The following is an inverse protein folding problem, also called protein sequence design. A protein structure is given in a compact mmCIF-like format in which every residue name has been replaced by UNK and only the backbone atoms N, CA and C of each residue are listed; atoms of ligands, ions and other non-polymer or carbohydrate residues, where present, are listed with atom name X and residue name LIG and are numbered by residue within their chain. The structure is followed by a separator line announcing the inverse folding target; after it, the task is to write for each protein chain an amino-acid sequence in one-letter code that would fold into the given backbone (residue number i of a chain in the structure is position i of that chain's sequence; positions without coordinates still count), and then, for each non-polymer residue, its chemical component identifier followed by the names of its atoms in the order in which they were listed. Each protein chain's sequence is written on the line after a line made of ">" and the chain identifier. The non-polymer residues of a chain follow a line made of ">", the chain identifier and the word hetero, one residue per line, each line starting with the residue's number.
data_IF_174175004915
#
_entry.id   IF_174175004915
#
_cell.length_a   1.000
_cell.length_b   1.000
_cell.length_c   1.000
_cell.angle_alpha   90.00
_cell.angle_beta   90.00
_cell.angle_gamma   90.00
#
_symmetry.space_group_name_H-M   'P 1'
#
loop_
_entity.id
_entity.type
_entity.pdbx_description
1 polymer ?
#
# COMPACT_ATOMS: atom_id res chain seq x y z
N UNK A 1 2.07 33.58 37.23
CA UNK A 1 1.48 32.54 37.71
C UNK A 1 2.47 31.99 37.19
N UNK A 2 2.17 31.19 38.62
CA UNK A 2 3.55 29.88 38.67
C UNK A 2 3.21 28.82 38.93
N UNK A 3 2.78 27.95 37.91
CA UNK A 3 2.05 26.85 37.83
C UNK A 3 3.56 25.69 36.88
N UNK A 4 3.53 24.79 37.94
CA UNK A 4 4.62 23.67 37.41
C UNK A 4 4.58 23.01 35.65
N UNK A 5 5.34 22.85 34.81
CA UNK A 5 5.08 22.91 33.29
C UNK A 5 4.64 21.64 32.75
N UNK A 6 5.17 20.27 33.86
CA UNK A 6 5.06 19.14 33.77
C UNK A 6 4.07 18.81 34.27
N UNK A 7 3.14 19.19 35.62
CA UNK A 7 1.42 18.50 35.99
C UNK A 7 0.88 19.62 36.04
N UNK A 8 1.33 20.72 35.95
CA UNK A 8 0.20 22.22 35.93
C UNK A 8 -0.25 22.91 37.57
N UNK A 9 -0.08 22.10 38.51
CA UNK A 9 -0.23 22.27 39.91
C UNK A 9 0.36 23.83 40.12
N UNK A 10 0.13 24.53 40.76
CA UNK A 10 0.27 26.22 41.50
C UNK A 10 2.17 25.53 42.44
N UNK A 11 3.06 26.58 41.80
CA UNK A 11 4.17 26.70 43.05
C UNK A 11 4.74 27.88 43.39
N UNK A 12 5.01 27.83 44.09
CA UNK A 12 6.09 28.98 45.21
C UNK A 12 6.97 29.37 43.98
N UNK A 13 7.37 30.82 43.73
CA UNK A 13 8.11 31.55 43.53
C UNK A 13 9.54 30.86 43.73
N UNK A 14 9.60 30.43 45.26
CA UNK A 14 10.92 29.99 45.67
C UNK A 14 11.28 28.63 45.29
N UNK A 15 10.06 27.61 44.86
CA UNK A 15 10.18 26.80 44.98
C UNK A 15 11.22 26.02 43.84
N UNK A 16 12.51 24.77 44.17
CA UNK A 16 13.21 24.61 43.55
C UNK A 16 13.17 23.69 42.50
N UNK A 17 11.82 22.51 43.13
CA UNK A 17 11.35 21.66 42.51
C UNK A 17 9.98 21.63 42.69
N UNK A 18 9.16 21.18 41.92
CA UNK A 18 7.59 20.66 42.16
C UNK A 18 7.52 19.68 43.26
N UNK A 19 7.17 19.71 43.58
CA UNK A 19 6.21 19.27 44.92
C UNK A 19 5.27 18.11 44.80
N UNK A 20 4.82 17.96 43.38
CA UNK A 20 3.54 17.36 42.94
C UNK A 20 4.37 16.44 42.11
N UNK A 21 5.54 16.38 41.31
CA UNK A 21 6.03 15.32 39.98
C UNK A 21 7.53 15.48 40.26
N UNK A 22 7.98 15.86 40.91
CA UNK A 22 9.70 16.04 41.35
C UNK A 22 10.46 17.24 40.27
N UNK A 23 9.95 17.82 39.25
CA UNK A 23 10.37 18.38 38.23
C UNK A 23 10.89 19.96 38.89
N UNK A 24 12.39 19.90 38.26
CA UNK A 24 13.59 20.77 38.40
C UNK A 24 13.08 22.58 38.02
N UNK A 25 12.38 22.96 38.62
CA UNK A 25 11.79 24.38 38.35
C UNK A 25 13.20 25.67 37.95
N UNK A 26 14.31 25.72 38.61
CA UNK A 26 15.43 26.27 38.31
C UNK A 26 16.01 25.80 37.26
N UNK A 27 16.17 24.66 36.93
CA UNK A 27 16.68 24.36 35.33
C UNK A 27 16.37 25.28 34.02
N UNK A 28 15.05 25.70 34.40
CA UNK A 28 14.25 26.47 33.19
C UNK A 28 15.21 28.00 33.50
N UNK A 29 15.89 28.58 34.46
CA UNK A 29 15.80 29.82 34.86
C UNK A 29 17.62 29.93 34.43
N UNK A 30 18.44 28.79 34.14
CA UNK A 30 19.93 28.80 34.07
C UNK A 30 19.72 28.71 31.98
N UNK A 31 19.14 29.09 31.41
CA UNK A 31 19.58 29.21 29.83
C UNK A 31 19.59 30.29 29.62
N UNK A 32 20.81 31.26 29.56
CA UNK A 32 20.96 32.75 28.99
C UNK A 32 20.52 32.69 27.40
N UNK A 33 19.45 33.68 27.26
CA UNK A 33 18.84 33.63 25.68
C UNK A 33 17.66 32.78 25.53
N UNK A 34 16.84 32.29 26.45
CA UNK A 34 15.32 32.35 26.36
C UNK A 34 14.49 33.81 26.26
N UNK A 35 15.39 34.70 25.38
CA UNK A 35 13.56 35.30 24.96
C UNK A 35 12.70 34.76 24.38
N UNK A 36 11.54 35.36 24.97
CA UNK A 36 10.75 34.58 23.94
C UNK A 36 10.87 34.99 22.69
N UNK A 37 11.01 34.56 21.78
CA UNK A 37 11.01 34.66 20.35
C UNK A 37 9.50 33.91 20.22
N UNK A 38 8.85 34.82 19.82
CA UNK A 38 7.11 34.69 19.06
C UNK A 38 7.51 33.97 17.46
N UNK A 39 8.13 32.87 17.58
CA UNK A 39 8.40 31.88 16.11
C UNK A 39 6.93 31.23 16.50
N UNK A 40 6.16 30.95 16.30
CA UNK A 40 4.53 30.45 15.98
C UNK A 40 5.35 29.09 14.82
N UNK A 41 6.21 28.28 16.08
CA UNK A 41 6.56 26.68 15.76
C UNK A 41 4.99 26.18 15.59
N UNK A 42 4.74 25.91 13.71
CA UNK A 42 3.39 25.64 13.48
C UNK A 42 3.37 23.76 13.65
N UNK A 43 2.07 23.53 14.49
CA UNK A 43 1.90 22.59 14.27
C UNK A 43 1.49 21.72 13.32
N UNK A 44 2.72 20.73 12.65
CA UNK A 44 1.69 19.79 11.39
C UNK A 44 0.50 19.08 12.06
N UNK A 45 -0.95 19.39 11.16
CA UNK A 45 -2.22 18.33 11.74
C UNK A 45 -2.24 17.62 11.15
N UNK A 46 -1.93 17.23 9.59
CA UNK A 46 -2.35 16.15 8.91
C UNK A 46 -1.26 16.01 7.57
N UNK A 47 -1.08 14.46 7.09
CA UNK A 47 -0.20 14.47 6.02
C UNK A 47 -1.56 13.72 5.13
N UNK A 48 -1.41 14.44 3.68
CA UNK A 48 -1.45 13.30 2.76
C UNK A 48 -0.47 13.05 2.09
N UNK A 49 -0.60 12.19 1.30
CA UNK A 49 0.29 11.18 -0.22
C UNK A 49 0.93 12.70 -0.33
N UNK A 50 0.27 13.29 -1.05
CA UNK A 50 0.65 15.26 -1.70
C UNK A 50 1.33 16.34 -0.92
N UNK A 51 0.49 16.41 0.07
CA UNK A 51 0.43 17.76 0.94
C UNK A 51 0.86 17.51 2.52
N UNK A 52 1.54 18.51 3.06
CA UNK A 52 1.79 18.33 4.36
C UNK A 52 0.53 19.99 4.74
N UNK A 53 0.23 19.67 5.79
CA UNK A 53 -0.95 20.63 6.48
C UNK A 53 -0.65 21.19 7.68
N UNK A 54 -0.54 22.68 7.90
CA UNK A 54 -0.02 23.47 8.64
C UNK A 54 -1.04 24.43 9.23
N UNK A 55 -1.69 24.85 10.47
CA UNK A 55 -2.48 25.98 10.83
C UNK A 55 -1.94 27.00 11.65
N UNK A 56 -2.31 28.08 11.18
CA UNK A 56 -2.07 29.10 11.96
C UNK A 56 -2.94 30.05 12.30
N UNK A 57 -2.83 31.85 12.71
CA UNK A 57 -4.07 32.40 13.05
C UNK A 57 -4.51 32.71 11.96
N UNK A 58 -4.34 32.72 10.24
CA UNK A 58 -4.28 33.20 9.58
C UNK A 58 -5.75 32.32 8.59
N UNK A 59 -5.14 30.87 8.60
CA UNK A 59 -5.40 29.85 8.11
C UNK A 59 -4.80 28.85 7.97
N UNK A 60 -5.39 27.76 7.14
CA UNK A 60 -5.12 26.50 6.71
C UNK A 60 -3.80 26.51 5.74
N UNK A 61 -2.77 25.93 6.14
CA UNK A 61 -1.26 26.51 4.80
C UNK A 61 -1.55 25.10 4.78
N UNK A 62 -1.55 24.49 2.83
CA UNK A 62 -0.87 23.26 2.64
C UNK A 62 0.45 23.37 1.70
N UNK A 63 1.15 22.74 2.34
CA UNK A 63 2.42 22.87 1.36
C UNK A 63 2.50 21.37 0.32
N UNK A 64 2.84 21.25 -0.83
CA UNK A 64 3.24 20.16 -1.50
C UNK A 64 4.19 19.77 -1.51
N UNK A 65 3.92 18.49 -0.84
CA UNK A 65 5.66 17.44 -0.10
C UNK A 65 6.10 17.23 -2.21
N UNK A 66 5.48 16.75 -3.26
CA UNK A 66 5.75 16.50 -4.33
C UNK A 66 5.17 16.87 -5.32
N UNK A 67 5.31 17.92 -6.10
CA UNK A 67 4.15 18.32 -7.30
C UNK A 67 3.64 17.16 -8.29
N UNK A 68 2.54 17.19 -8.32
CA UNK A 68 1.65 16.29 -9.16
C UNK A 68 2.66 15.90 -10.69
N UNK A 69 3.20 16.54 -11.08
CA UNK A 69 3.99 16.82 -12.31
C UNK A 69 5.57 15.98 -12.10
N UNK A 70 5.98 16.30 -10.79
CA UNK A 70 7.27 15.08 -10.69
C UNK A 70 6.87 13.59 -10.09
N UNK A 71 5.33 13.34 -9.66
CA UNK A 71 4.83 12.11 -9.20
C UNK A 71 4.80 11.60 -10.49
N UNK A 72 4.00 12.15 -11.27
CA UNK A 72 3.40 11.79 -12.47
C UNK A 72 4.99 11.54 -13.86
N UNK A 73 5.64 12.37 -13.94
CA UNK A 73 6.93 12.51 -14.52
C UNK A 73 7.96 11.27 -13.88
N UNK A 74 8.12 10.97 -12.55
CA UNK A 74 8.79 10.14 -12.27
C UNK A 74 7.98 8.37 -12.70
N UNK A 75 7.17 8.53 -12.20
CA UNK A 75 5.90 7.35 -12.71
C UNK A 75 6.26 6.82 -14.29
N UNK A 76 6.48 8.02 -14.63
CA UNK A 76 6.30 8.10 -16.31
C UNK A 76 7.85 7.49 -17.05
N UNK A 77 8.84 8.47 -15.88
CA UNK A 77 10.06 8.31 -16.73
C UNK A 77 10.78 6.66 -16.28
N UNK A 78 10.38 6.12 -14.74
CA UNK A 78 10.41 4.90 -14.90
C UNK A 78 9.69 4.15 -15.74
N UNK A 79 8.22 4.04 -15.96
CA UNK A 79 7.61 3.40 -17.28
C UNK A 79 8.88 3.37 -18.29
N UNK A 80 8.80 4.69 -19.01
CA UNK A 80 9.65 4.67 -20.01
C UNK A 80 11.09 4.19 -20.01
N UNK A 81 11.62 3.97 -18.83
CA UNK A 81 13.34 3.74 -18.59
C UNK A 81 13.08 2.01 -18.52
N UNK A 82 11.96 1.50 -18.12
CA UNK A 82 11.71 0.16 -18.10
C UNK A 82 11.38 -0.14 -19.39
N UNK A 83 10.55 0.43 -20.38
CA UNK A 83 10.03 0.19 -21.49
C UNK A 83 11.87 0.05 -22.65
N UNK A 84 12.13 0.86 -22.07
CA UNK A 84 13.51 1.45 -22.81
C UNK A 84 14.22 0.20 -22.66
N UNK A 85 14.59 0.10 -21.22
CA UNK A 85 15.90 -1.23 -21.02
C UNK A 85 14.98 -2.29 -21.53
N UNK A 86 13.58 -2.51 -22.02
CA UNK A 86 13.02 -3.71 -21.97
C UNK A 86 13.17 -3.69 -23.49
N UNK A 87 13.47 -2.74 -24.62
CA UNK A 87 13.73 -2.27 -25.79
C UNK A 87 14.99 -2.29 -25.66
N UNK A 88 15.98 -2.60 -25.11
CA UNK A 88 17.76 -2.23 -25.46
C UNK A 88 18.14 -3.96 -24.73
N UNK A 89 17.16 -4.52 -24.29
CA UNK A 89 17.98 -5.66 -23.09
C UNK A 89 16.68 -6.90 -24.13
N UNK A 90 16.15 -7.33 -24.93
CA UNK A 90 15.56 -8.38 -25.78
C UNK A 90 15.06 -9.29 -25.16
N UNK A 91 15.79 -9.59 -23.19
CA UNK A 91 16.03 -10.66 -23.03
C UNK A 91 14.99 -10.17 -21.42
N UNK A 92 14.92 -8.81 -21.32
CA UNK A 92 14.59 -8.24 -19.99
C UNK A 92 12.75 -8.14 -20.15
N UNK A 93 12.09 -8.94 -19.85
CA UNK A 93 10.60 -9.42 -19.70
C UNK A 93 10.40 -7.99 -18.45
N UNK A 94 8.95 -8.09 -19.36
CA UNK A 94 7.97 -6.64 -18.52
C UNK A 94 8.02 -7.03 -16.82
N UNK A 95 8.56 -8.15 -16.64
CA UNK A 95 8.19 -8.69 -14.83
C UNK A 95 9.44 -7.93 -14.44
N UNK A 96 10.57 -7.89 -14.96
CA UNK A 96 11.92 -7.25 -14.30
C UNK A 96 11.66 -5.46 -13.92
N UNK A 97 10.51 -4.88 -14.75
CA UNK A 97 10.14 -3.19 -14.72
C UNK A 97 9.19 -3.10 -13.62
N UNK A 98 8.62 -4.11 -13.06
CA UNK A 98 7.72 -4.28 -11.86
C UNK A 98 8.61 -4.58 -10.42
N UNK A 99 9.85 -5.11 -10.59
CA UNK A 99 10.34 -5.20 -9.93
C UNK A 99 11.54 -3.79 -9.44
N UNK A 100 11.95 -3.23 -10.68
CA UNK A 100 12.56 -2.04 -10.73
C UNK A 100 12.07 -0.64 -10.08
N UNK A 101 10.77 -0.93 -10.26
CA UNK A 101 9.73 0.17 -9.59
C UNK A 101 9.59 -0.19 -8.12
N UNK A 102 9.12 -1.33 -8.07
CA UNK A 102 9.28 -1.64 -6.38
C UNK A 102 10.43 -1.40 -5.78
N UNK A 103 11.62 -1.65 -5.81
CA UNK A 103 12.68 -1.59 -4.85
C UNK A 103 13.57 -0.19 -5.31
N UNK A 104 13.14 0.40 -6.33
CA UNK A 104 13.71 1.67 -6.88
C UNK A 104 12.79 3.02 -6.79
N UNK A 105 11.73 3.01 -7.39
CA UNK A 105 10.77 3.97 -7.37
C UNK A 105 10.42 4.47 -6.54
N UNK A 106 9.98 3.39 -5.63
CA UNK A 106 9.43 2.95 -4.34
C UNK A 106 10.75 4.17 -3.33
N UNK A 107 11.38 3.43 -2.56
CA UNK A 107 12.33 4.39 -1.72
C UNK A 107 12.39 5.72 -1.96
N UNK A 108 12.72 6.28 -3.15
CA UNK A 108 13.15 7.31 -4.06
C UNK A 108 12.06 8.34 -4.07
N UNK A 109 10.63 8.02 -3.65
CA UNK A 109 9.94 8.77 -3.64
C UNK A 109 9.51 8.95 -2.37
N UNK A 110 9.39 8.32 -1.28
CA UNK A 110 9.24 8.41 0.40
C UNK A 110 10.24 9.22 0.55
N UNK A 111 11.79 9.31 -0.06
CA UNK A 111 12.36 9.51 0.66
C UNK A 111 12.96 10.96 0.33
N UNK A 112 12.00 11.74 -0.86
CA UNK A 112 11.96 13.13 -1.75
C UNK A 112 11.10 13.40 -0.52
N UNK A 113 9.91 12.67 -0.72
CA UNK A 113 9.03 13.31 0.44
C UNK A 113 9.43 13.52 2.30
N UNK A 114 10.29 12.46 2.58
CA UNK A 114 10.75 12.75 4.09
C UNK A 114 11.78 13.75 3.90
N UNK A 115 12.73 14.33 2.93
CA UNK A 115 13.59 15.07 2.99
C UNK A 115 12.92 16.50 2.77
N UNK A 116 11.88 16.66 2.16
CA UNK A 116 11.16 17.75 2.18
C UNK A 116 10.49 18.10 3.74
N UNK A 117 9.87 16.66 4.30
CA UNK A 117 9.24 16.82 5.47
C UNK A 117 9.83 17.23 6.93
N UNK A 118 11.11 16.76 6.52
CA UNK A 118 12.17 17.12 7.38
C UNK A 118 12.97 18.36 7.45
N UNK A 119 12.79 18.95 6.22
CA UNK A 119 13.01 20.50 5.96
C UNK A 119 12.10 21.64 6.90
N UNK A 120 11.00 21.10 6.54
CA UNK A 120 9.63 21.49 7.20
C UNK A 120 9.33 21.63 8.78
N UNK A 121 10.07 20.30 9.64
CA UNK A 121 10.14 20.36 10.81
C UNK A 121 10.95 21.06 11.38
N UNK A 122 9.76 22.35 12.07
CA UNK A 122 10.37 23.40 12.57
C UNK A 122 10.96 24.89 11.95
N UNK A 123 10.05 24.29 10.92
CA UNK A 123 10.04 25.68 10.05
C UNK A 123 9.25 26.96 10.49
N UNK A 124 9.68 27.97 10.51
CA UNK A 124 8.86 29.19 11.14
C UNK A 124 8.14 29.38 10.15
N UNK A 125 6.85 29.84 9.92
CA UNK A 125 5.46 30.46 8.76
C UNK A 125 6.00 30.90 7.54
N UNK A 126 6.93 31.90 7.90
CA UNK A 126 7.28 32.40 6.70
C UNK A 126 8.09 31.41 5.71
N UNK A 127 8.96 30.69 6.33
CA UNK A 127 9.43 29.78 5.87
C UNK A 127 8.72 28.83 4.77
N UNK A 128 7.89 28.16 5.46
CA UNK A 128 6.45 27.60 5.02
C UNK A 128 5.83 28.36 4.31
N UNK A 129 5.85 29.66 4.00
CA UNK A 129 4.91 30.73 3.10
C UNK A 129 5.81 30.39 1.67
N UNK A 130 6.82 30.42 1.73
CA UNK A 130 8.38 31.24 1.09
C UNK A 130 8.35 29.49 0.04
N UNK A 131 7.93 28.22 0.73
CA UNK A 131 8.00 26.78 -0.26
C UNK A 131 7.50 27.22 -1.10
N UNK A 132 8.12 27.01 -2.35
CA UNK A 132 6.65 26.40 -3.68
C UNK A 132 5.69 25.60 -3.41
N UNK A 133 4.67 26.12 -3.71
CA UNK A 133 3.55 25.14 -4.05
C UNK A 133 3.10 25.26 -2.60
N UNK A 134 3.18 25.91 -1.59
CA UNK A 134 2.76 26.57 -0.63
C UNK A 134 1.26 27.43 -0.66
N UNK A 135 -0.09 26.96 -0.40
CA UNK A 135 -1.10 27.62 -0.43
C UNK A 135 -1.86 28.02 1.14
N UNK A 136 -2.00 29.17 1.25
CA UNK A 136 -2.94 29.53 2.85
C UNK A 136 -4.41 29.92 2.62
N UNK A 137 -5.16 29.06 2.80
CA UNK A 137 -6.68 29.05 2.41
C UNK A 137 -7.26 29.60 4.24
N UNK A 138 -7.64 31.02 4.05
CA UNK A 138 -8.51 31.35 5.34
C UNK A 138 -9.50 31.06 6.03
N UNK A 139 -9.67 31.03 7.28
CA UNK A 139 -10.14 30.52 8.06
C UNK A 139 -11.88 30.59 7.73
N UNK A 140 -12.17 32.07 7.49
CA UNK A 140 -13.40 32.39 7.11
C UNK A 140 -14.05 31.34 5.90
N UNK A 141 -13.16 30.59 4.88
CA UNK A 141 -13.53 30.47 3.72
C UNK A 141 -13.55 28.80 4.06
N UNK A 142 -13.52 28.43 5.39
CA UNK A 142 -13.04 26.57 5.45
C UNK A 142 -14.64 26.55 6.34
N UNK A 143 -15.81 26.19 5.78
CA UNK A 143 -16.60 25.40 6.32
C UNK A 143 -16.23 24.19 7.03
N UNK A 144 -15.74 23.14 6.20
CA UNK A 144 -15.37 21.97 5.83
C UNK A 144 -14.35 21.19 5.54
N UNK A 145 -13.05 21.01 5.92
CA UNK A 145 -12.38 20.73 5.03
C UNK A 145 -11.92 18.72 5.10
N UNK A 146 -11.53 18.08 4.19
CA UNK A 146 -10.88 16.45 4.37
C UNK A 146 -9.23 16.79 4.33
N UNK A 147 -8.54 16.28 5.51
CA UNK A 147 -7.45 16.86 5.42
C UNK A 147 -6.68 14.92 5.97
N UNK A 148 -6.47 14.33 4.98
CA UNK A 148 -5.57 12.77 5.18
C UNK A 148 -6.62 11.83 5.84
N UNK A 149 -7.64 12.51 5.40
CA UNK A 149 -8.89 10.90 5.95
C UNK A 149 -9.30 11.64 7.32
N UNK A 150 -9.11 13.11 7.53
CA UNK A 150 -10.04 13.78 8.69
C UNK A 150 -10.57 14.75 8.21
N UNK A 151 -12.15 14.71 8.78
CA UNK A 151 -12.34 16.29 8.97
C UNK A 151 -12.01 17.15 9.85
N UNK A 152 -11.67 18.42 9.01
CA UNK A 152 -11.62 19.61 10.06
C UNK A 152 -13.01 20.36 9.80
N UNK A 153 -13.56 20.81 10.21
CA UNK A 153 -14.88 21.64 11.09
C UNK A 153 -14.64 22.47 11.61
N UNK A 154 -14.87 23.82 11.10
CA UNK A 154 -14.86 24.98 11.35
C UNK A 154 -15.91 26.02 11.96
N UNK A 155 -16.11 26.44 13.28
CA UNK A 155 -17.64 26.94 13.56
C UNK A 155 -17.08 28.26 13.81
N UNK A 156 -18.38 29.57 13.79
CA UNK A 156 -17.82 30.72 14.16
C UNK A 156 -18.79 30.82 15.48
N UNK A 157 -18.41 30.43 16.47
CA UNK A 157 -19.35 30.76 18.10
C UNK A 157 -18.97 32.64 18.90
N UNK A 158 -19.44 33.52 18.14
CA UNK A 158 -19.22 34.95 18.75
C UNK A 158 -17.80 35.06 18.44
N UNK A 159 -17.54 35.59 19.09
CA UNK A 159 -16.19 36.38 18.94
C UNK A 159 -14.63 35.36 19.01
N UNK A 160 -14.73 33.88 19.10
CA UNK A 160 -13.95 33.28 18.97
C UNK A 160 -14.10 31.63 17.46
N UNK A 161 -13.35 31.98 17.06
CA UNK A 161 -13.43 30.27 15.95
C UNK A 161 -12.78 29.68 16.91
N UNK A 162 -13.63 28.07 16.42
CA UNK A 162 -13.52 26.99 16.93
C UNK A 162 -12.88 25.67 15.82
N UNK A 163 -11.96 25.41 15.79
CA UNK A 163 -11.72 24.59 14.56
C UNK A 163 -11.89 23.04 15.53
N UNK A 164 -12.57 22.10 15.37
CA UNK A 164 -12.92 20.78 15.27
C UNK A 164 -12.51 19.73 14.37
N UNK A 165 -11.22 19.19 14.35
CA UNK A 165 -10.90 18.27 13.85
C UNK A 165 -11.88 16.80 14.11
N UNK A 166 -12.29 15.86 13.54
CA UNK A 166 -13.13 14.87 13.63
C UNK A 166 -12.19 13.67 12.81
N UNK A 167 -12.18 12.48 13.21
CA UNK A 167 -11.47 11.46 12.30
C UNK A 167 -13.29 11.10 11.14
N UNK A 168 -12.83 10.76 10.23
CA UNK A 168 -14.02 10.51 9.22
C UNK A 168 -14.42 8.91 9.89
N UNK A 169 -15.03 8.96 10.71
CA UNK A 169 -15.61 7.80 11.18
C UNK A 169 -17.04 7.46 10.74
N UNK A 170 -17.37 6.60 9.78
CA UNK A 170 -19.09 6.17 9.65
C UNK A 170 -18.88 4.74 10.32
N UNK A 171 -20.29 5.32 11.56
CA UNK A 171 -20.67 4.56 12.73
C UNK A 171 -20.43 3.84 12.99
N UNK A 172 -19.48 4.63 14.83
CA UNK A 172 -19.50 4.44 15.73
C UNK A 172 -20.38 5.48 16.74
N UNK A 173 -21.64 5.55 17.67
CA UNK A 173 -21.95 6.56 18.20
C UNK A 173 -21.61 7.06 19.52
N UNK A 174 -20.38 6.47 19.73
CA UNK A 174 -19.91 6.45 21.23
C UNK A 174 -18.72 6.97 21.28
N UNK A 175 -17.45 7.08 20.42
CA UNK A 175 -15.90 7.99 21.15
C UNK A 175 -15.27 8.81 20.12
N UNK A 176 -16.00 9.77 19.87
CA UNK A 176 -15.59 10.90 19.12
C UNK A 176 -14.80 11.77 20.52
N UNK A 177 -13.67 11.65 20.46
CA UNK A 177 -13.02 12.00 21.49
C UNK A 177 -12.81 13.39 20.78
N UNK A 178 -13.42 14.71 21.46
CA UNK A 178 -13.63 15.73 20.74
C UNK A 178 -12.63 16.26 21.27
N UNK A 179 -11.61 16.61 20.45
CA UNK A 179 -10.51 17.83 20.22
C UNK A 179 -10.96 19.02 19.76
N UNK A 180 -11.36 19.76 21.22
CA UNK A 180 -11.68 21.24 20.59
C UNK A 180 -10.95 21.95 20.96
N UNK A 181 -10.02 22.07 19.90
CA UNK A 181 -9.04 23.27 20.12
C UNK A 181 -9.86 24.58 20.21
N UNK A 182 -10.16 24.79 21.59
CA UNK A 182 -10.15 25.85 22.01
C UNK A 182 -8.88 26.99 21.59
N UNK A 183 -9.27 28.40 21.30
CA UNK A 183 -7.70 28.82 20.57
C UNK A 183 -7.52 29.69 22.26
N UNK A 184 -6.27 28.97 23.08
CA UNK A 184 -5.42 29.74 22.96
C UNK A 184 -3.94 28.50 22.95
N UNK A 185 -3.31 29.49 22.10
CA UNK A 185 -1.96 28.44 21.28
C UNK A 185 -1.42 28.66 22.46
N UNK A 186 -0.97 26.78 22.77
CA UNK A 186 -0.50 26.48 23.99
C UNK A 186 -1.10 24.74 24.31
N UNK A 187 -2.04 23.89 23.44
CA UNK A 187 -2.44 22.81 24.00
C UNK A 187 -1.48 21.64 23.76
N UNK A 188 -0.97 20.40 24.74
CA UNK A 188 -0.17 19.59 24.68
C UNK A 188 -1.49 18.46 23.74
N UNK A 189 -1.11 18.31 22.35
CA UNK A 189 -1.45 17.33 21.48
C UNK A 189 -1.82 16.02 22.12
N UNK A 190 -3.39 15.63 23.19
CA UNK A 190 -3.26 14.44 23.17
C UNK A 190 -3.11 13.68 22.19
N UNK A 191 -2.38 12.28 21.99
CA UNK A 191 -2.62 11.49 21.10
C UNK A 191 -3.82 10.80 21.09
N UNK A 192 -4.43 10.72 20.29
CA UNK A 192 -5.72 10.33 20.02
C UNK A 192 -5.99 8.57 19.57
N UNK A 193 -6.51 8.04 20.47
CA UNK A 193 -6.94 6.65 19.89
C UNK A 193 -7.79 6.15 18.47
N UNK A 194 -6.52 6.16 17.95
CA UNK A 194 -6.56 6.01 15.90
C UNK A 194 -8.06 4.94 16.18
N UNK A 195 -9.23 5.68 15.39
CA UNK A 195 -9.79 4.75 15.15
C UNK A 195 -9.69 4.81 13.34
N UNK A 196 -10.14 3.23 12.77
CA UNK A 196 -9.84 3.01 11.40
C UNK A 196 -11.31 3.05 10.16
N UNK A 197 -10.63 4.35 9.37
CA UNK A 197 -11.88 4.53 8.60
C UNK A 197 -11.65 5.46 7.24
N UNK A 198 -11.72 4.61 5.85
CA UNK A 198 -11.57 4.83 4.93
C UNK A 198 -10.33 3.54 4.20
N UNK A 199 -9.70 3.44 5.16
CA UNK A 199 -8.97 1.92 4.91
C UNK A 199 -10.00 0.91 4.97
N UNK A 200 -11.23 1.05 5.18
CA UNK A 200 -12.19 -0.24 5.48
C UNK A 200 -12.67 -0.05 4.08
N UNK A 201 -13.06 0.70 3.22
CA UNK A 201 -13.96 0.47 1.95
C UNK A 201 -13.02 0.16 0.73
N UNK A 202 -12.02 -0.42 0.48
CA UNK A 202 -11.09 -0.89 0.43
C UNK A 202 -10.37 -2.12 0.68
N UNK A 203 -11.26 -2.99 1.50
CA UNK A 203 -10.34 -3.92 2.48
C UNK A 203 -9.83 -4.90 0.90
N UNK A 204 -8.47 -5.88 0.92
CA UNK A 204 -7.88 -5.99 0.04
C UNK A 204 -8.88 -7.08 -0.08
N UNK A 205 -10.00 -8.08 0.24
CA UNK A 205 -10.23 -9.35 0.45
C UNK A 205 -11.32 -9.18 -1.39
N UNK A 206 -11.98 -8.19 -1.13
CA UNK A 206 -13.31 -7.78 -2.14
C UNK A 206 -12.97 -7.61 -3.46
N UNK A 207 -11.60 -6.75 -3.19
CA UNK A 207 -10.97 -6.23 -4.66
C UNK A 207 -10.05 -6.96 -5.24
N UNK A 208 -8.84 -7.98 -4.48
CA UNK A 208 -8.86 -9.32 -4.46
C UNK A 208 -9.50 -10.28 -5.45
N UNK A 209 -11.00 -10.38 -4.77
CA UNK A 209 -11.92 -11.28 -5.40
C UNK A 209 -12.60 -10.77 -6.95
N UNK A 210 -13.04 -9.38 -6.89
CA UNK A 210 -13.10 -8.69 -8.16
C UNK A 210 -12.05 -9.27 -9.03
N UNK A 211 -10.73 -8.69 -8.84
CA UNK A 211 -9.44 -9.37 -9.78
C UNK A 211 -9.52 -10.37 -10.64
N UNK A 212 -9.23 -11.49 -9.29
CA UNK A 212 -9.64 -12.77 -9.67
C UNK A 212 -11.10 -13.19 -10.33
N UNK A 213 -12.03 -12.70 -9.95
CA UNK A 213 -13.32 -12.57 -11.14
C UNK A 213 -13.26 -12.18 -12.10
N UNK A 214 -12.70 -11.20 -12.79
CA UNK A 214 -12.29 -11.08 -13.77
C UNK A 214 -11.51 -11.70 -14.83
N UNK A 215 -9.67 -11.68 -14.25
CA UNK A 215 -9.28 -12.36 -14.91
C UNK A 215 -9.64 -13.66 -14.87
N UNK A 216 -10.34 -14.75 -14.06
CA UNK A 216 -10.81 -16.00 -14.52
C UNK A 216 -11.83 -15.26 -15.84
N UNK A 217 -12.64 -14.96 -15.68
CA UNK A 217 -13.71 -14.66 -16.92
C UNK A 217 -13.10 -14.39 -18.27
N UNK A 218 -11.79 -13.50 -18.05
CA UNK A 218 -10.80 -13.27 -19.80
C UNK A 218 -10.27 -14.57 -19.64
N UNK A 219 -9.84 -15.41 -18.89
CA UNK A 219 -8.96 -16.21 -19.38
C UNK A 219 -10.23 -17.74 -19.77
N UNK A 220 -11.15 -17.74 -18.91
CA UNK A 220 -12.61 -18.98 -20.00
C UNK A 220 -12.86 -18.25 -21.34
N UNK A 221 -13.07 -16.87 -21.10
CA UNK A 221 -13.49 -16.28 -22.35
C UNK A 221 -12.90 -16.50 -23.38
N UNK A 222 -11.57 -16.50 -23.76
CA UNK A 222 -10.07 -16.53 -24.54
C UNK A 222 -9.93 -17.61 -24.67
N UNK A 223 -10.35 -18.74 -23.89
CA UNK A 223 -10.14 -20.26 -24.07
C UNK A 223 -11.23 -20.59 -25.20
N UNK A 224 -12.15 -19.77 -24.86
CA UNK A 224 -13.16 -20.59 -25.92
C UNK A 224 -13.62 -19.93 -26.65
N UNK A 225 -13.79 -18.49 -27.01
CA UNK A 225 -13.71 -17.83 -28.30
C UNK A 225 -12.80 -17.92 -29.42
N UNK A 226 -13.45 -17.92 -30.76
CA UNK A 226 -12.57 -18.25 -31.77
C UNK A 226 -11.16 -17.45 -31.84
N UNK A 227 -10.31 -17.81 -32.51
CA UNK A 227 -9.01 -17.25 -32.47
C UNK A 227 -9.27 -15.82 -33.73
N UNK A 228 -8.32 -15.00 -33.37
CA UNK A 228 -8.63 -13.59 -34.46
C UNK A 228 -7.32 -13.78 -35.30
N UNK A 229 -7.34 -13.34 -36.76
CA UNK A 229 -6.43 -13.89 -37.87
C UNK A 229 -5.35 -14.27 -37.78
N UNK A 230 -4.58 -15.05 -38.04
CA UNK A 230 -3.01 -15.28 -37.29
C UNK A 230 -2.55 -15.83 -36.20
N UNK A 231 -3.70 -15.33 -35.16
CA UNK A 231 -3.85 -15.63 -33.35
C UNK A 231 -3.00 -17.36 -33.56
N UNK A 232 -3.69 -18.49 -33.66
CA UNK A 232 -3.68 -20.00 -33.70
C UNK A 232 -2.48 -20.31 -34.12
N UNK A 233 -1.98 -19.70 -35.06
CA UNK A 233 -0.39 -19.93 -35.76
C UNK A 233 0.36 -19.73 -34.86
N UNK A 234 0.44 -18.38 -34.56
CA UNK A 234 1.48 -17.71 -33.25
C UNK A 234 0.98 -18.62 -31.80
N UNK A 235 -0.29 -18.67 -31.50
CA UNK A 235 0.21 -19.22 -30.30
C UNK A 235 0.59 -20.84 -30.61
N UNK A 236 0.14 -21.60 -31.43
CA UNK A 236 0.81 -23.12 -31.66
C UNK A 236 2.34 -22.76 -31.71
N UNK A 237 2.69 -22.31 -32.56
CA UNK A 237 4.58 -21.90 -32.29
C UNK A 237 5.05 -21.73 -31.07
N UNK A 238 4.17 -21.01 -30.66
CA UNK A 238 4.98 -20.64 -29.43
C UNK A 238 5.18 -21.47 -28.16
N UNK A 239 3.51 -22.60 -28.22
CA UNK A 239 3.83 -23.71 -27.38
C UNK A 239 4.34 -25.08 -28.06
N UNK A 240 4.92 -25.14 -29.02
CA UNK A 240 5.34 -25.83 -29.65
C UNK A 240 6.98 -25.54 -29.50
N UNK A 241 7.55 -24.69 -29.53
CA UNK A 241 8.79 -24.14 -29.32
C UNK A 241 8.71 -24.54 -27.33
N UNK A 242 8.09 -23.96 -27.28
CA UNK A 242 8.06 -24.04 -25.40
C UNK A 242 8.07 -25.67 -24.54
N UNK A 243 7.53 -26.60 -25.31
CA UNK A 243 6.94 -28.08 -25.14
C UNK A 243 8.32 -28.79 -25.29
N UNK A 244 8.82 -28.67 -26.53
CA UNK A 244 9.99 -29.58 -27.03
C UNK A 244 10.88 -28.96 -25.89
N UNK A 245 11.15 -27.94 -25.24
CA UNK A 245 12.28 -27.32 -24.54
C UNK A 245 11.68 -28.32 -22.77
N UNK A 246 10.33 -28.18 -22.28
CA UNK A 246 9.86 -28.26 -21.42
C UNK A 246 10.09 -30.06 -21.35
N UNK A 247 9.86 -30.90 -22.28
CA UNK A 247 9.82 -32.04 -22.31
C UNK A 247 11.81 -32.79 -22.15
N UNK A 248 12.56 -32.02 -22.93
CA UNK A 248 13.90 -31.94 -22.70
C UNK A 248 14.64 -31.90 -21.45
N UNK A 249 13.34 -31.45 -20.70
CA UNK A 249 14.45 -30.52 -18.99
C UNK A 249 14.61 -31.16 -18.27
N UNK A 250 15.02 -31.15 -17.35
CA UNK A 250 14.94 -31.95 -16.10
C UNK A 250 13.94 -31.91 -15.13
N UNK A 251 13.52 -32.25 -14.42
CA UNK A 251 12.45 -31.86 -13.24
C UNK A 251 12.50 -30.25 -12.61
N UNK A 252 14.12 -30.57 -12.58
CA UNK A 252 14.41 -29.02 -11.69
C UNK A 252 14.69 -27.95 -12.33
N UNK A 253 14.65 -28.27 -13.51
CA UNK A 253 14.74 -27.24 -14.76
C UNK A 253 13.13 -26.68 -15.42
N UNK A 254 12.40 -27.90 -15.56
CA UNK A 254 11.35 -27.35 -15.43
C UNK A 254 10.68 -27.04 -14.32
N UNK A 255 10.64 -27.23 -13.27
CA UNK A 255 9.84 -26.12 -11.87
C UNK A 255 10.39 -24.76 -11.69
N UNK A 256 11.99 -24.85 -12.03
CA UNK A 256 12.20 -23.35 -12.26
C UNK A 256 11.37 -22.13 -13.35
N UNK A 257 11.51 -23.06 -14.42
CA UNK A 257 10.78 -22.65 -15.45
C UNK A 257 9.71 -21.89 -15.20
N UNK A 258 8.74 -23.10 -14.79
CA UNK A 258 7.22 -22.44 -14.35
C UNK A 258 7.38 -21.66 -13.26
N UNK A 259 7.79 -21.72 -12.34
CA UNK A 259 8.05 -20.69 -11.04
C UNK A 259 8.31 -19.72 -11.40
N UNK A 260 9.56 -19.44 -12.18
CA UNK A 260 10.11 -17.84 -12.86
C UNK A 260 9.26 -17.08 -13.84
N UNK A 261 8.17 -17.70 -14.84
CA UNK A 261 7.40 -17.64 -15.62
C UNK A 261 6.25 -17.10 -14.36
N UNK A 262 5.96 -17.56 -13.34
CA UNK A 262 4.60 -17.64 -12.75
C UNK A 262 4.83 -16.70 -11.96
N UNK A 263 5.98 -16.48 -11.65
CA UNK A 263 6.96 -15.39 -10.51
C UNK A 263 6.58 -13.83 -11.28
N UNK A 264 6.85 -13.95 -12.94
CA UNK A 264 7.15 -12.91 -12.95
C UNK A 264 5.94 -12.81 -13.50
N UNK A 265 4.79 -13.20 -14.03
CA UNK A 265 3.46 -12.70 -13.91
C UNK A 265 3.25 -12.14 -12.94
N UNK A 266 3.27 -12.91 -11.82
CA UNK A 266 2.74 -11.95 -10.62
C UNK A 266 3.20 -10.57 -10.20
N UNK A 267 4.41 -10.24 -10.31
CA UNK A 267 5.31 -9.47 -10.15
C UNK A 267 5.00 -7.94 -10.96
N UNK A 268 4.79 -8.32 -12.56
CA UNK A 268 4.02 -7.19 -13.22
C UNK A 268 2.63 -6.93 -12.87
N UNK A 269 1.63 -7.40 -12.29
CA UNK A 269 0.84 -7.50 -11.31
C UNK A 269 1.32 -6.10 -10.53
N UNK A 270 2.41 -5.84 -9.81
CA UNK A 270 2.86 -5.05 -8.55
C UNK A 270 2.62 -3.60 -9.31
N UNK A 271 2.92 -3.45 -10.82
CA UNK A 271 3.32 -2.17 -11.49
C UNK A 271 1.65 -1.50 -10.90
N UNK A 272 2.08 -0.03 -10.49
CA UNK A 272 0.64 0.43 -9.95
C UNK A 272 0.13 1.18 -11.13
N UNK A 273 -1.39 1.63 -10.84
CA UNK A 273 -1.99 1.42 -12.32
C UNK A 273 -2.13 0.69 -13.62
N UNK A 274 -1.20 0.05 -13.79
CA UNK A 274 -0.95 -0.40 -14.52
C UNK A 274 -0.90 -2.64 -14.88
N UNK A 275 -0.29 -2.63 -13.01
CA UNK A 275 -0.26 -4.19 -13.17
C UNK A 275 -1.69 -4.98 -12.94
N UNK A 276 -3.05 -4.59 -12.86
CA UNK A 276 -4.15 -4.79 -13.24
C UNK A 276 -4.12 -5.30 -14.74
N UNK A 277 -3.85 -4.52 -15.52
CA UNK A 277 -3.71 -4.46 -16.93
C UNK A 277 -2.60 -6.02 -17.75
N UNK A 278 -1.96 -5.65 -16.89
CA UNK A 278 -1.03 -6.69 -17.57
C UNK A 278 -1.14 -7.99 -16.93
N UNK A 279 -2.09 -8.34 -15.69
CA UNK A 279 -2.78 -9.55 -15.47
C UNK A 279 -4.05 -9.88 -16.39
N UNK A 280 -4.42 -8.93 -16.83
CA UNK A 280 -5.51 -9.19 -18.16
C UNK A 280 -5.27 -10.13 -18.90
N UNK A 281 -4.12 -9.44 -19.83
CA UNK A 281 -3.09 -9.84 -20.75
C UNK A 281 -2.83 -11.21 -20.58
N UNK A 282 -2.51 -11.37 -19.06
CA UNK A 282 -1.55 -12.42 -18.78
C UNK A 282 -2.67 -13.98 -18.71
N UNK A 283 -3.95 -13.35 -18.54
CA UNK A 283 -5.02 -14.27 -18.69
C UNK A 283 -5.61 -14.70 -19.76
N UNK A 284 -5.43 -13.68 -21.11
CA UNK A 284 -5.88 -13.70 -21.81
C UNK A 284 -5.00 -14.26 -22.79
N UNK A 285 -3.70 -14.26 -22.40
CA UNK A 285 -2.63 -15.33 -23.06
C UNK A 285 -2.76 -16.79 -22.74
N UNK A 286 -3.26 -16.67 -21.70
CA UNK A 286 -3.20 -17.98 -20.88
C UNK A 286 -4.36 -18.86 -21.39
N UNK A 287 -5.34 -18.09 -21.95
CA UNK A 287 -6.79 -18.78 -22.57
C UNK A 287 -6.56 -19.21 -23.78
N UNK A 288 -5.31 -18.63 -24.25
CA UNK A 288 -5.00 -19.23 -25.93
C UNK A 288 -4.46 -20.09 -25.90
N UNK A 289 -3.53 -20.30 -24.66
CA UNK A 289 -2.34 -21.45 -25.09
C UNK A 289 -3.37 -22.46 -24.52
N UNK A 290 -4.41 -22.53 -23.62
CA UNK A 290 -5.63 -23.58 -23.26
C UNK A 290 -5.93 -23.91 -24.65
N UNK A 291 -6.37 -23.14 -25.29
CA UNK A 291 -7.44 -23.20 -26.89
C UNK A 291 -6.26 -24.41 -27.75
N UNK A 292 -5.39 -23.84 -27.64
CA UNK A 292 -3.86 -24.65 -28.42
C UNK A 292 -4.15 -26.23 -27.96
N UNK A 293 -4.15 -26.17 -26.86
CA UNK A 293 -3.62 -27.56 -26.16
C UNK A 293 -5.03 -28.32 -26.29
N UNK A 294 -6.36 -27.54 -26.29
CA UNK A 294 -7.15 -28.47 -26.35
C UNK A 294 -6.87 -29.01 -28.17
N UNK A 295 -6.98 -27.70 -28.72
CA UNK A 295 -7.22 -28.32 -30.25
C UNK A 295 -5.92 -29.79 -30.35
N UNK A 296 -4.67 -29.20 -29.64
CA UNK A 296 -3.63 -30.50 -30.07
C UNK A 296 -4.33 -31.72 -29.10
N UNK A 297 -5.03 -31.60 -28.31
CA UNK A 297 -5.31 -33.44 -27.56
C UNK A 297 -6.85 -33.34 -28.42
N UNK A 298 -7.60 -32.77 -28.79
CA UNK A 298 -8.97 -33.12 -29.74
C UNK A 298 -9.85 -33.52 -28.46
N UNK A 299 -9.39 -31.99 -27.69
CA UNK A 299 -10.59 -32.04 -26.51
C UNK A 299 -11.15 -30.38 -26.59
N UNK A 300 -12.57 -30.50 -26.24
CA UNK A 300 -13.32 -29.42 -25.91
C UNK A 300 -12.45 -28.21 -24.89
N UNK A 301 -12.00 -27.26 -25.63
CA UNK A 301 -11.58 -26.18 -24.09
C UNK A 301 -12.12 -26.16 -23.06
N UNK A 302 -13.15 -26.07 -22.49
CA UNK A 302 -14.23 -26.45 -21.19
C UNK A 302 -13.38 -27.48 -20.62
N UNK A 303 -13.01 -28.94 -21.88
CA UNK A 303 -13.11 -29.69 -20.92
C UNK A 303 -11.69 -29.49 -20.07
N UNK A 304 -10.48 -28.93 -21.04
CA UNK A 304 -9.04 -28.50 -19.87
C UNK A 304 -9.37 -27.59 -19.31
N UNK A 305 -9.94 -26.49 -19.13
CA UNK A 305 -10.02 -25.42 -18.20
C UNK A 305 -10.94 -26.06 -16.89
N UNK A 306 -11.67 -27.46 -16.80
CA UNK A 306 -12.26 -27.94 -15.85
C UNK A 306 -10.91 -28.52 -15.58
N UNK A 307 -10.48 -29.51 -16.16
CA UNK A 307 -9.12 -30.27 -15.61
C UNK A 307 -8.43 -29.49 -14.55
N UNK A 308 -7.80 -28.36 -15.48
CA UNK A 308 -6.86 -27.41 -14.51
C UNK A 308 -7.55 -26.84 -13.38
N UNK A 309 -8.70 -26.59 -13.29
CA UNK A 309 -9.22 -25.76 -12.03
C UNK A 309 -9.47 -27.10 -10.74
N UNK A 310 -9.67 -28.55 -11.20
CA UNK A 310 -9.41 -29.39 -10.45
C UNK A 310 -7.86 -29.52 -9.77
N UNK A 311 -7.22 -29.08 -10.47
CA UNK A 311 -5.59 -29.12 -10.41
C UNK A 311 -4.93 -28.20 -9.07
N UNK A 312 -4.64 -28.73 -7.82
CA UNK A 312 -4.30 -27.56 -7.24
C UNK A 312 -2.76 -26.81 -7.46
N UNK A 313 -2.11 -26.73 -8.06
CA UNK A 313 -1.18 -25.84 -8.42
C UNK A 313 -2.13 -24.76 -9.51
N UNK A 314 -3.08 -24.83 -10.35
CA UNK A 314 -3.52 -23.73 -11.39
C UNK A 314 -4.51 -22.93 -10.59
N UNK A 315 -5.50 -23.61 -9.33
CA UNK A 315 -5.80 -22.58 -7.84
C UNK A 315 -4.83 -21.84 -7.61
N UNK A 316 -3.48 -22.18 -7.11
CA UNK A 316 -2.45 -21.24 -5.95
C UNK A 316 -1.81 -20.42 -7.28
N UNK A 317 -1.70 -20.70 -8.45
CA UNK A 317 -0.64 -19.49 -8.93
C UNK A 317 -2.27 -18.57 -9.15
N UNK A 318 -3.51 -18.55 -10.31
CA UNK A 318 -4.73 -17.90 -10.41
C UNK A 318 -5.01 -17.07 -8.93
N UNK A 319 -4.59 -17.60 -7.54
CA UNK A 319 -4.87 -17.01 -6.43
C UNK A 319 -3.87 -16.08 -6.24
N UNK A 320 -2.53 -16.34 -6.44
CA UNK A 320 -1.68 -15.37 -6.04
C UNK A 320 -1.33 -14.05 -7.01
N UNK A 321 -1.76 -14.11 -8.28
CA UNK A 321 -2.02 -12.97 -9.01
C UNK A 321 -2.51 -11.67 -8.56
N UNK A 322 -4.14 -11.99 -7.76
CA UNK A 322 -4.59 -11.00 -7.53
C UNK A 322 -4.10 -10.36 -6.66
N UNK A 323 -3.41 -11.08 -5.53
CA UNK A 323 -2.80 -11.25 -4.07
C UNK A 323 -1.80 -10.31 -4.31
N UNK A 324 -0.64 -10.42 -5.44
CA UNK A 324 0.44 -9.59 -5.63
C UNK A 324 -0.32 -8.23 -6.16
N UNK A 325 -1.44 -7.87 -7.00
CA UNK A 325 -1.68 -7.03 -8.26
C UNK A 325 -2.09 -6.12 -6.86
N UNK A 326 -2.65 -6.16 -5.61
CA UNK A 326 -3.23 -5.78 -4.57
C UNK A 326 -2.15 -4.88 -3.77
N UNK A 327 -0.58 -5.55 -3.51
CA UNK A 327 0.24 -4.98 -2.59
C UNK A 327 0.31 -3.69 -3.19
N UNK A 328 0.51 -2.95 -4.32
CA UNK A 328 0.69 -1.38 -4.35
C UNK A 328 -0.18 -0.93 -3.92
N UNK A 329 -1.60 -1.05 -4.02
CA UNK A 329 -2.90 -0.73 -3.46
C UNK A 329 -2.84 -0.50 -2.09
N UNK A 330 -2.67 -1.37 -1.38
CA UNK A 330 -2.68 -1.99 0.55
C UNK A 330 -1.35 -0.71 0.76
N UNK A 331 -0.56 -0.46 -0.32
CA UNK A 331 0.85 0.35 0.05
C UNK A 331 0.27 2.09 0.27
N UNK A 332 0.07 2.61 -0.92
CA UNK A 332 -0.90 3.70 -0.96
C UNK A 332 -1.84 4.17 -0.12
N UNK A 333 -2.31 3.00 -0.22
CA UNK A 333 -3.49 2.55 1.12
C UNK A 333 -3.17 3.46 2.54
N UNK A 334 -1.90 3.38 2.93
CA UNK A 334 -1.40 3.86 4.39
C UNK A 334 -0.33 4.47 4.22
N UNK A 335 -0.40 5.61 3.22
CA UNK A 335 0.50 6.80 3.53
C UNK A 335 0.08 8.09 4.05
N UNK A 336 -1.00 7.83 4.25
CA UNK A 336 -1.87 9.25 4.57
C UNK A 336 -2.43 9.59 6.27
N UNK A 337 -1.17 8.67 6.99
CA UNK A 337 -2.18 8.72 8.43
C UNK A 337 -0.99 8.89 9.72
N UNK A 338 0.36 9.45 9.46
CA UNK A 338 1.47 9.65 10.61
C UNK A 338 2.21 10.65 10.34
N UNK A 339 2.75 11.38 11.49
CA UNK A 339 3.59 12.54 11.76
C UNK A 339 4.71 11.86 11.46
N UNK A 340 5.99 12.95 10.87
CA UNK A 340 7.14 12.45 10.52
C UNK A 340 7.79 11.46 10.80
N UNK A 341 8.02 11.49 12.53
CA UNK A 341 8.82 10.59 13.37
C UNK A 341 8.00 9.20 13.04
N UNK A 342 6.64 9.10 13.77
CA UNK A 342 6.31 7.71 13.08
C UNK A 342 6.05 7.43 11.65
N UNK A 343 5.76 8.04 10.68
CA UNK A 343 6.56 7.68 9.06
C UNK A 343 7.73 6.80 9.50
N UNK A 344 9.24 7.44 9.94
CA UNK A 344 10.25 6.70 9.46
C UNK A 344 10.28 5.40 10.24
N UNK A 345 9.98 5.20 11.26
CA UNK A 345 10.09 3.77 12.29
C UNK A 345 8.67 3.05 11.62
N UNK A 346 7.86 3.32 11.04
CA UNK A 346 6.69 2.17 10.46
C UNK A 346 7.62 2.49 9.24
N UNK A 347 7.99 3.00 8.44
CA UNK A 347 8.32 2.76 6.71
C UNK A 347 9.49 1.44 7.19
N UNK A 348 10.16 1.41 7.99
CA UNK A 348 10.78 -0.05 8.21
C UNK A 348 9.80 -0.71 8.46
N UNK A 349 9.14 -0.80 9.35
CA UNK A 349 7.63 -1.87 9.96
C UNK A 349 6.86 -2.30 8.55
N UNK A 350 6.70 -1.63 7.75
CA UNK A 350 5.46 -1.79 6.61
C UNK A 350 6.16 -2.19 5.55
N UNK A 351 7.77 -1.38 5.43
CA UNK A 351 8.06 -2.47 4.08
C UNK A 351 8.84 -3.88 4.63
N UNK A 352 9.07 -4.05 5.65
CA UNK A 352 9.52 -5.53 6.11
C UNK A 352 7.80 -6.16 6.20
N UNK A 353 7.07 -5.68 6.46
CA UNK A 353 5.61 -6.82 6.48
C UNK A 353 5.26 -6.85 4.60
N UNK A 354 5.74 -5.89 3.78
CA UNK A 354 5.13 -5.58 2.30
C UNK A 354 5.98 -7.04 1.82
N UNK A 355 7.04 -7.08 2.12
CA UNK A 355 8.36 -7.95 1.84
C UNK A 355 7.82 -9.39 2.42
N UNK A 356 7.34 -9.60 3.62
CA UNK A 356 7.22 -10.48 3.95
C UNK A 356 6.00 -11.31 3.50
N UNK A 357 4.82 -10.40 3.12
CA UNK A 357 3.56 -10.63 2.34
C UNK A 357 4.07 -11.04 0.47
N UNK A 358 5.07 -10.30 -0.17
CA UNK A 358 5.93 -10.65 -0.93
C UNK A 358 6.29 -12.27 -0.99
N UNK A 359 7.10 -12.59 -0.45
CA UNK A 359 7.71 -13.61 0.12
C UNK A 359 7.29 -15.09 0.67
N UNK A 360 5.68 -14.27 1.31
CA UNK A 360 4.62 -15.38 1.43
C UNK A 360 3.86 -16.01 -0.28
N UNK A 361 3.38 -14.75 -0.91
CA UNK A 361 3.07 -15.35 -2.15
C UNK A 361 3.95 -15.51 -3.20
N UNK A 362 5.36 -15.36 -2.72
CA UNK A 362 6.33 -15.89 -3.91
C UNK A 362 6.53 -18.01 -3.37
N UNK A 363 6.25 -17.97 -2.62
CA UNK A 363 6.36 -19.31 -1.52
C UNK A 363 5.37 -20.00 -1.88
N UNK A 364 4.07 -19.38 -2.48
CA UNK A 364 3.21 -19.78 -2.49
C UNK A 364 3.19 -20.31 -4.28
N UNK A 365 3.31 -19.15 -4.79
CA UNK A 365 4.11 -19.59 -6.24
C UNK A 365 4.89 -20.72 -6.88
N UNK A 366 6.09 -20.81 -5.51
CA UNK A 366 7.02 -22.00 -5.47
C UNK A 366 6.30 -23.39 -5.31
N UNK A 367 5.10 -23.17 -4.81
CA UNK A 367 4.35 -24.50 -4.23
C UNK A 367 3.48 -25.47 -5.27
N UNK A 368 3.17 -23.76 -6.11
CA UNK A 368 2.66 -24.26 -7.32
C UNK A 368 3.12 -24.72 -8.44
N UNK A 369 4.18 -24.13 -8.59
CA UNK A 369 5.15 -24.69 -9.73
C UNK A 369 5.88 -26.15 -9.24
N UNK A 370 6.02 -26.40 -8.25
CA UNK A 370 6.02 -27.73 -7.64
C UNK A 370 5.15 -28.93 -7.78
N UNK A 371 4.20 -28.24 -7.69
CA UNK A 371 2.44 -29.55 -7.85
C UNK A 371 2.08 -29.46 -9.82
N UNK A 372 2.45 -28.48 -10.18
CA UNK A 372 2.10 -28.52 -12.03
C UNK A 372 3.61 -29.41 -12.47
N UNK A 373 4.51 -29.83 -11.93
CA UNK A 373 5.72 -30.67 -12.50
C UNK A 373 5.58 -31.93 -11.82
N UNK A 374 4.92 -32.10 -10.42
CA UNK A 374 4.64 -33.09 -9.79
C UNK A 374 3.28 -34.01 -10.47
N UNK A 375 2.57 -33.44 -10.76
CA UNK A 375 0.41 -33.97 -11.04
C UNK A 375 0.70 -35.37 -11.85
N UNK A 376 1.54 -34.21 -12.90
CA UNK A 376 1.80 -35.42 -14.22
C UNK A 376 2.65 -36.41 -14.05
N UNK A 377 3.36 -36.87 -12.69
CA UNK A 377 4.05 -38.15 -12.66
C UNK A 377 2.89 -38.98 -11.48
N UNK A 378 2.50 -38.14 -11.12
CA UNK A 378 0.93 -38.90 -10.34
C UNK A 378 -0.02 -39.82 -10.61
N UNK A 379 -0.33 -39.04 -11.94
CA UNK A 379 -1.69 -39.38 -12.80
C UNK A 379 -2.75 -38.42 -11.52
N UNK A 380 -3.82 -39.53 -11.16
CA UNK A 380 -5.16 -39.31 -10.44
C UNK A 380 -4.59 -38.68 -9.17
N UNK A 381 -3.58 -39.78 -8.73
CA UNK A 381 -2.98 -39.26 -7.27
C UNK A 381 -2.51 -37.78 -7.20
N UNK A 382 -2.52 -36.97 -8.05
CA UNK A 382 -2.15 -35.53 -7.78
C UNK A 382 -3.20 -34.77 -7.00
N UNK A 383 -4.57 -35.46 -7.13
CA UNK A 383 -5.24 -35.03 -6.58
C UNK A 383 -5.15 -35.05 -4.61
N UNK A 384 -4.20 -36.05 -4.28
CA UNK A 384 -3.97 -35.57 -3.01
C UNK A 384 -3.26 -34.50 -2.39
N UNK A 385 -2.61 -33.28 -3.58
CA UNK A 385 -1.72 -32.54 -3.10
C UNK A 385 -2.80 -31.75 -2.68
N UNK A 386 -4.17 -31.79 -2.94
CA UNK A 386 -5.34 -30.93 -1.92
C UNK A 386 -5.49 -30.80 -1.01
N UNK A 387 -4.75 -32.01 0.05
CA UNK A 387 -4.71 -32.27 1.31
C UNK A 387 -3.93 -31.47 2.06
N UNK A 388 -2.64 -30.72 1.77
CA UNK A 388 -1.71 -30.01 2.35
C UNK A 388 -2.39 -28.05 2.07
N UNK A 389 -3.09 -27.67 0.66
CA UNK A 389 -3.63 -26.94 0.08
C UNK A 389 -4.73 -26.73 1.42
N UNK A 390 -5.94 -27.72 1.17
CA UNK A 390 -6.71 -27.63 2.08
C UNK A 390 -6.11 -27.14 4.17
N UNK A 391 -5.69 -28.56 4.46
CA UNK A 391 -4.69 -28.04 5.96
C UNK A 391 -3.94 -26.64 6.09
N UNK A 392 -3.18 -25.98 4.76
CA UNK A 392 -2.93 -24.66 5.05
C UNK A 392 -4.05 -23.59 5.53
N UNK A 393 -5.01 -23.55 4.54
CA UNK A 393 -6.55 -23.21 4.21
C UNK A 393 -6.82 -22.63 5.66
N UNK A 394 -7.23 -24.39 6.52
CA UNK A 394 -7.70 -24.38 8.20
C UNK A 394 -7.09 -23.93 8.60
N UNK A 395 -5.94 -23.76 8.65
CA UNK A 395 -4.69 -23.33 9.29
C UNK A 395 -5.00 -21.60 9.38
N UNK A 396 -4.88 -21.21 8.21
CA UNK A 396 -5.21 -19.91 8.37
C UNK A 396 -6.17 -19.21 8.55
N UNK A 397 -7.34 -19.81 8.35
CA UNK A 397 -8.85 -19.98 8.97
C UNK A 397 -8.74 -19.51 10.18
N UNK A 398 -8.62 -20.64 11.15
CA UNK A 398 -8.55 -20.56 12.14
C UNK A 398 -7.30 -19.87 12.92
N UNK A 399 -6.13 -19.31 12.52
CA UNK A 399 -5.19 -18.34 12.95
C UNK A 399 -6.11 -16.95 13.22
N UNK A 400 -6.71 -16.79 11.92
CA UNK A 400 -7.61 -15.53 11.35
C UNK A 400 -8.52 -15.10 12.67
N UNK A 401 -9.66 -16.40 13.00
CA UNK A 401 -10.52 -16.42 14.35
C UNK A 401 -9.75 -15.70 15.13
N UNK A 402 -8.46 -16.75 16.12
CA UNK A 402 -8.31 -16.46 17.22
C UNK A 402 -7.43 -15.32 17.21
N UNK A 403 -6.64 -14.41 16.17
CA UNK A 403 -6.44 -13.23 16.04
C UNK A 403 -7.18 -12.43 16.27
N UNK A 404 -8.82 -11.91 15.62
CA UNK A 404 -10.35 -11.49 16.19
C UNK A 404 -10.28 -11.78 17.79
N UNK A 405 -10.00 -13.03 18.16
CA UNK A 405 -11.10 -12.98 19.47
C UNK A 405 -10.06 -12.27 20.58
N UNK A 406 -8.85 -12.33 20.50
CA UNK A 406 -7.85 -11.49 21.12
C UNK A 406 -7.30 -10.32 21.22
N UNK A 407 -8.31 -9.72 20.30
CA UNK A 407 -8.73 -8.25 20.22
C UNK A 407 -9.43 -7.92 21.31
N UNK A 408 -10.67 -8.41 21.57
CA UNK A 408 -11.79 -8.30 22.09
C UNK A 408 -12.00 -8.27 23.51
N UNK A 409 -10.61 -9.16 24.08
CA UNK A 409 -10.27 -9.17 25.69
C UNK A 409 -9.52 -8.05 25.79
#
# INVERSE_FOLDING_TARGET
>A
MNFCPQCGVSVSPDQKFCRNCGYNLEARSALPGAQQTSGQYLHLLGLSALNAYYMDRRGLTSVQLVSDFAAIALAAITFLFAVGVKLLLSNLSFYGIGMVWLLVSYPFYDELRYRKLSKLEGARLDEIEATRGSRTIAWDSITRAVLGGRTLSVYRGGRRLQARLKLLVEDDKRQAAILTLESNLGGRLVRPKTHRTLAYVLRPGPLVAIIFLISQAILVTAAVAPFFSGEQELYTTLWNSQRQTFQEASLFSQYLSIFSNNLGVALSGTVPAFGQFFLLVASYNTGRVIQVISIQASLRPQDVVAVLYLSPHSLLEELSYPLFSVLWIYYLSRGDRYTIHELAIRRRRNSVKVLVILAEFTLLLAVAALFEVAEPLLGLGGLLLWIPVGAGAVYLFRRSRMHRSSQRI
#
